data_IF_042605801097
#
_entry.id   IF_042605801097
#
_cell.length_a   1.000
_cell.length_b   1.000
_cell.length_c   1.000
_cell.angle_alpha   90.00
_cell.angle_beta   90.00
_cell.angle_gamma   90.00
#
_symmetry.space_group_name_H-M   'P 1'
#
loop_
_entity.id
_entity.type
_entity.pdbx_description
1 polymer ?
#
# COMPACT_ATOMS: atom_id res chain seq x y z
N UNK A 1 7.63 -1.81 3.08
CA UNK A 1 7.38 -2.69 3.69
C UNK A 1 8.15 -4.21 4.16
N UNK A 2 7.43 -4.75 2.84
CA UNK A 2 8.18 -6.05 2.48
C UNK A 2 9.33 -6.50 1.97
N UNK A 3 9.89 -5.46 1.00
CA UNK A 3 11.05 -5.66 0.76
C UNK A 3 12.31 -4.61 1.87
N UNK A 4 11.68 -3.85 2.53
CA UNK A 4 12.81 -3.48 3.57
C UNK A 4 12.51 -4.62 4.82
N UNK A 5 11.61 -5.33 5.23
CA UNK A 5 11.74 -6.47 6.14
C UNK A 5 12.92 -7.64 5.54
N UNK A 6 12.93 -7.70 4.44
CA UNK A 6 14.02 -8.58 3.42
C UNK A 6 15.11 -8.18 3.70
N UNK A 7 15.53 -7.30 3.78
CA UNK A 7 16.86 -6.70 3.91
C UNK A 7 17.15 -5.40 2.63
N UNK A 8 16.21 -5.60 1.50
CA UNK A 8 16.79 -4.67 0.22
C UNK A 8 16.92 -3.19 1.09
N UNK A 9 17.52 -2.15 0.11
CA UNK A 9 17.89 -1.19 0.10
C UNK A 9 16.27 -0.34 -0.84
N UNK A 10 15.36 0.44 -0.72
CA UNK A 10 14.55 0.96 -1.01
C UNK A 10 13.97 2.22 -1.31
N UNK A 11 13.83 2.94 -2.65
CA UNK A 11 13.33 4.33 -2.46
C UNK A 11 11.96 4.25 -2.90
N UNK A 12 10.90 4.95 -2.51
CA UNK A 12 9.56 5.42 -3.02
C UNK A 12 9.88 6.53 -3.47
N UNK A 13 9.27 6.38 -4.78
CA UNK A 13 8.56 7.76 -5.09
C UNK A 13 6.88 7.87 -5.21
N UNK A 14 6.59 9.35 -4.63
CA UNK A 14 5.04 9.66 -4.23
C UNK A 14 4.92 10.46 -4.67
N UNK A 15 4.12 10.19 -5.54
CA UNK A 15 3.42 11.57 -6.44
C UNK A 15 2.79 12.98 -5.58
N UNK A 16 1.77 12.40 -4.50
CA UNK A 16 1.88 13.63 -3.75
C UNK A 16 2.99 14.23 -2.84
N UNK A 17 2.35 15.68 -2.71
CA UNK A 17 3.24 16.54 -1.96
C UNK A 17 3.37 16.47 -0.70
N UNK A 18 2.69 15.55 0.36
CA UNK A 18 2.69 15.23 1.42
C UNK A 18 1.30 14.00 1.94
N UNK A 19 1.62 13.42 3.26
CA UNK A 19 0.53 12.63 3.28
C UNK A 19 -0.85 12.86 3.52
N UNK A 20 -1.30 14.28 3.71
CA UNK A 20 -2.52 14.78 4.00
C UNK A 20 -3.15 15.44 2.22
N UNK A 21 -2.32 15.58 1.99
CA UNK A 21 -2.85 15.47 0.35
C UNK A 21 -3.65 15.29 -0.34
N UNK A 22 -4.46 14.14 0.11
CA UNK A 22 -5.42 13.55 -0.28
C UNK A 22 -6.82 13.47 0.81
N UNK A 23 -7.72 13.81 0.66
CA UNK A 23 -9.18 13.69 1.47
C UNK A 23 -8.88 12.21 1.80
N UNK A 24 -10.14 12.03 2.58
CA UNK A 24 -10.41 10.57 3.31
C UNK A 24 -11.53 9.77 2.07
N UNK A 25 -10.77 9.18 1.33
CA UNK A 25 -11.68 8.15 0.81
C UNK A 25 -12.64 7.22 0.90
N UNK A 26 -13.51 6.12 0.30
CA UNK A 26 -14.09 5.30 0.72
C UNK A 26 -13.03 3.97 1.26
N UNK A 27 -13.78 3.35 1.68
CA UNK A 27 -13.23 2.00 3.23
C UNK A 27 -12.95 0.79 1.92
N UNK A 28 -11.46 0.23 2.19
CA UNK A 28 -11.03 -1.36 1.10
C UNK A 28 -11.33 -1.96 2.09
N UNK A 29 -11.49 -3.05 1.54
CA UNK A 29 -11.34 -4.50 2.43
C UNK A 29 -10.49 -5.32 2.22
N UNK A 30 -9.71 -5.74 3.53
CA UNK A 30 -8.52 -6.31 3.18
C UNK A 30 -8.40 -7.94 3.65
N UNK A 31 -8.15 -8.80 3.16
CA UNK A 31 -7.89 -10.21 4.11
C UNK A 31 -6.92 -9.71 5.22
N UNK A 32 -7.09 -10.36 6.48
CA UNK A 32 -6.49 -9.82 7.94
C UNK A 32 -4.86 -10.31 8.22
N UNK A 33 -5.34 -11.94 7.26
CA UNK A 33 -4.12 -12.90 7.03
C UNK A 33 -2.85 -12.52 6.13
N UNK A 34 -3.37 -11.44 5.08
CA UNK A 34 -2.27 -11.17 3.69
C UNK A 34 -1.55 -9.83 4.28
N UNK A 35 -2.71 -8.68 5.03
CA UNK A 35 -1.62 -7.88 5.90
C UNK A 35 -0.71 -8.49 6.88
N UNK A 36 -1.23 -9.16 7.35
CA UNK A 36 0.24 -9.81 8.66
C UNK A 36 1.10 -10.67 7.68
N UNK A 37 0.81 -11.58 6.93
CA UNK A 37 1.95 -12.43 6.48
C UNK A 37 2.78 -11.30 5.47
N UNK A 38 1.98 -10.70 4.31
CA UNK A 38 3.01 -10.26 3.25
C UNK A 38 3.63 -8.79 3.91
N UNK A 39 2.43 -8.14 4.86
CA UNK A 39 3.47 -6.35 5.31
C UNK A 39 3.70 -6.61 6.98
N UNK A 40 3.36 -7.81 7.62
CA UNK A 40 3.48 -7.60 9.30
C UNK A 40 2.63 -6.76 10.16
N UNK A 41 2.17 -6.17 9.24
CA UNK A 41 0.82 -5.07 9.61
C UNK A 41 -0.49 -6.11 10.28
N UNK A 42 -0.61 -5.32 11.83
CA UNK A 42 -1.99 -5.95 12.37
C UNK A 42 -2.91 -4.58 12.41
N UNK A 43 -4.06 -4.69 11.54
CA UNK A 43 -5.06 -3.75 11.11
C UNK A 43 -6.42 -4.23 11.87
N UNK A 44 -6.18 -4.99 12.76
CA UNK A 44 -7.45 -5.76 13.57
C UNK A 44 -8.48 -4.61 14.56
N UNK A 45 -7.57 -3.25 14.90
CA UNK A 45 -7.80 -2.13 15.61
C UNK A 45 -8.55 -1.08 14.99
N UNK A 46 -8.04 -1.45 13.54
CA UNK A 46 -8.58 -0.05 12.14
C UNK A 46 -10.25 -0.53 11.32
N UNK A 47 -10.16 -2.01 11.86
CA UNK A 47 -11.72 -2.60 11.94
C UNK A 47 -13.26 -1.99 11.52
N UNK A 48 -13.62 -1.39 10.82
CA UNK A 48 -14.74 -0.16 10.61
C UNK A 48 -15.97 -1.30 10.13
N UNK A 49 -15.86 -2.30 10.72
CA UNK A 49 -17.43 -3.13 10.28
C UNK A 49 -18.25 -2.51 10.33
N UNK A 50 -19.32 -2.79 9.10
CA UNK A 50 -20.58 -2.48 8.70
C UNK A 50 -21.76 -3.25 9.25
N UNK A 51 -22.72 -2.71 10.15
CA UNK A 51 -23.26 -3.35 10.84
C UNK A 51 -25.15 -3.51 10.63
N UNK A 52 -24.97 -2.47 10.26
CA UNK A 52 -25.96 -1.52 9.49
C UNK A 52 -26.17 -1.52 8.53
N UNK A 53 -26.90 -1.27 7.35
CA UNK A 53 -27.42 -0.96 6.22
C UNK A 53 -28.78 -0.50 5.67
N UNK A 54 -28.90 0.78 5.05
CA UNK A 54 -29.90 1.39 4.70
C UNK A 54 -30.24 1.71 2.79
N UNK A 55 -31.19 1.65 2.66
CA UNK A 55 -31.34 2.17 1.24
C UNK A 55 -32.74 3.42 1.13
N UNK A 56 -32.37 4.49 0.94
CA UNK A 56 -33.21 5.61 0.87
C UNK A 56 -33.56 6.01 -0.94
N UNK A 57 -34.72 6.70 -0.57
CA UNK A 57 -35.03 7.02 -1.52
C UNK A 57 -34.72 8.14 -1.91
N UNK A 58 -34.79 8.97 -3.26
CA UNK A 58 -34.07 10.41 -3.66
C UNK A 58 -34.52 11.71 -2.54
N UNK A 59 -35.21 11.23 -2.01
CA UNK A 59 -36.43 12.23 -1.16
C UNK A 59 -35.71 12.07 0.14
N UNK A 60 -35.14 11.34 0.44
CA UNK A 60 -34.36 10.56 1.97
C UNK A 60 -35.40 9.88 2.90
N UNK A 61 -36.24 9.13 2.36
CA UNK A 61 -37.28 8.30 2.92
C UNK A 61 -36.24 7.00 2.60
N UNK A 62 -36.62 5.84 4.08
CA UNK A 62 -36.40 4.89 4.06
C UNK A 62 -36.81 3.84 3.30
N UNK A 63 -36.19 3.10 2.35
CA UNK A 63 -36.81 2.11 1.44
C UNK A 63 -36.86 0.75 1.98
N UNK A 64 -35.49 0.33 3.26
CA UNK A 64 -35.17 -0.56 3.28
C UNK A 64 -33.94 -0.63 4.27
N UNK A 65 -34.12 -1.42 5.47
CA UNK A 65 -32.88 -1.77 5.98
C UNK A 65 -32.80 -3.18 6.69
N UNK A 66 -31.00 -3.51 6.33
CA UNK A 66 -30.56 -4.99 6.58
C UNK A 66 -29.44 -5.31 7.23
N UNK A 67 -28.93 -5.65 7.50
CA UNK A 67 -27.69 -6.33 8.62
C UNK A 67 -28.07 -6.35 10.15
N UNK A 68 -26.55 -7.33 10.80
CA UNK A 68 -26.85 -7.90 11.89
C UNK A 68 -27.29 -6.71 13.02
N UNK A 69 -26.83 -5.17 12.86
CA UNK A 69 -27.80 -4.82 13.78
C UNK A 69 -29.54 -4.53 14.10
N UNK A 70 -30.05 -5.39 12.74
CA UNK A 70 -31.51 -5.46 13.07
C UNK A 70 -31.81 -6.82 13.32
N UNK A 71 -31.08 -7.73 13.67
CA UNK A 71 -31.24 -9.42 14.03
C UNK A 71 -31.91 -9.30 15.86
N UNK A 72 -32.47 -10.32 15.75
CA UNK A 72 -33.22 -10.63 17.18
C UNK A 72 -31.61 -10.41 18.03
N UNK A 73 -30.57 -10.87 18.06
CA UNK A 73 -29.09 -11.01 18.71
C UNK A 73 -28.55 -9.64 18.70
N UNK A 74 -29.03 -8.32 18.10
CA UNK A 74 -28.24 -7.57 17.72
C UNK A 74 -27.96 -6.72 19.30
N UNK A 75 -28.79 -6.79 20.26
CA UNK A 75 -28.81 -5.99 21.61
C UNK A 75 -27.59 -6.91 22.87
N UNK A 76 -27.40 -7.64 22.39
CA UNK A 76 -26.19 -8.56 23.22
C UNK A 76 -24.89 -8.83 22.57
N UNK A 77 -25.16 -7.92 21.40
CA UNK A 77 -23.55 -8.34 20.44
C UNK A 77 -22.80 -7.21 21.25
N UNK A 78 -21.06 -7.31 21.61
CA UNK A 78 -20.73 -6.33 21.65
C UNK A 78 -19.43 -6.35 20.13
N UNK A 79 -18.96 -5.32 19.63
CA UNK A 79 -18.57 -5.11 18.46
C UNK A 79 -17.05 -5.64 19.06
N UNK A 80 -16.99 -7.11 18.32
CA UNK A 80 -16.03 -7.73 18.65
C UNK A 80 -14.53 -6.91 17.45
N UNK A 81 -13.90 -6.42 18.34
CA UNK A 81 -12.49 -6.44 17.66
C UNK A 81 -12.10 -7.19 16.87
N UNK A 82 -11.91 -7.38 15.51
CA UNK A 82 -11.72 -8.24 14.75
C UNK A 82 -13.01 -9.30 14.34
N UNK A 83 -13.88 -9.20 13.56
CA UNK A 83 -15.17 -9.52 12.75
C UNK A 83 -14.98 -10.66 11.93
N UNK A 84 -13.41 -10.87 11.36
CA UNK A 84 -13.54 -12.24 10.60
C UNK A 84 -12.49 -12.10 9.79
N UNK A 85 -12.00 -12.56 8.86
CA UNK A 85 -11.49 -12.85 7.97
C UNK A 85 -10.91 -11.49 6.93
N UNK A 86 -11.99 -10.89 7.00
CA UNK A 86 -11.63 -9.31 6.54
C UNK A 86 -11.87 -8.21 7.36
N UNK A 87 -11.45 -7.10 7.25
CA UNK A 87 -10.88 -5.89 7.82
C UNK A 87 -11.19 -4.45 6.47
N UNK A 88 -12.68 -3.72 7.22
CA UNK A 88 -12.69 -2.90 6.31
C UNK A 88 -12.06 -1.78 6.84
N UNK A 89 -11.37 -0.87 6.03
CA UNK A 89 -10.40 -0.27 6.84
C UNK A 89 -10.32 1.19 5.79
N UNK A 90 -10.76 2.56 6.81
CA UNK A 90 -10.23 3.99 5.45
C UNK A 90 -8.67 3.59 5.01
N UNK A 91 -9.31 4.40 3.60
CA UNK A 91 -7.79 4.07 2.44
C UNK A 91 -6.52 4.81 3.36
N UNK A 92 -7.14 6.49 4.40
CA UNK A 92 -5.75 7.38 4.82
C UNK A 92 -5.49 6.36 5.83
N UNK A 93 -6.13 5.46 6.83
CA UNK A 93 -5.68 5.00 7.97
C UNK A 93 -4.90 3.64 7.00
N UNK A 94 -4.87 2.95 6.34
CA UNK A 94 -3.90 2.07 5.84
C UNK A 94 -2.78 2.64 5.30
N UNK A 95 -3.00 3.60 4.80
CA UNK A 95 -2.00 4.69 4.16
C UNK A 95 -0.80 5.00 5.53
N UNK A 96 -1.57 5.56 6.66
CA UNK A 96 -0.65 5.94 8.09
C UNK A 96 0.34 4.27 8.60
N UNK A 97 -1.23 3.42 8.39
CA UNK A 97 0.17 2.23 9.29
C UNK A 97 0.94 1.46 8.11
N UNK A 98 0.99 2.18 6.61
CA UNK A 98 2.17 1.21 6.30
C UNK A 98 2.98 2.22 6.11
N UNK A 99 3.22 3.56 6.17
CA UNK A 99 3.73 4.49 6.84
C UNK A 99 4.89 4.46 7.98
N UNK A 100 4.24 4.06 8.95
CA UNK A 100 4.40 3.80 10.42
C UNK A 100 5.65 2.84 10.49
N UNK A 101 5.69 2.13 9.29
CA UNK A 101 6.49 0.28 8.95
C UNK A 101 7.92 0.59 7.69
N UNK A 102 7.77 1.94 6.88
CA UNK A 102 8.16 2.41 5.93
C UNK A 102 9.36 3.57 6.78
N UNK A 103 10.39 3.19 6.38
CA UNK A 103 11.71 3.90 6.98
C UNK A 103 11.69 5.54 6.37
N UNK A 104 11.36 6.62 6.91
CA UNK A 104 11.05 7.70 6.48
C UNK A 104 11.54 8.14 5.41
N UNK A 105 13.32 7.98 5.19
CA UNK A 105 13.45 8.29 4.62
C UNK A 105 13.83 7.65 2.97
N UNK A 106 13.05 6.27 2.81
CA UNK A 106 13.08 6.15 1.78
C UNK A 106 11.53 6.28 0.86
N UNK A 107 10.97 7.36 1.12
CA UNK A 107 9.76 7.68 1.21
C UNK A 107 10.65 9.25 0.39
N UNK A 108 10.35 9.56 -0.96
CA UNK A 108 10.22 11.06 -1.76
C UNK A 108 9.33 11.50 -1.97
N UNK A 109 8.47 12.29 -1.40
CA UNK A 109 7.35 13.15 -1.80
C UNK A 109 7.57 13.83 -3.17
N UNK A 110 6.38 14.52 -3.58
CA UNK A 110 6.57 15.65 -4.60
C UNK A 110 7.18 15.05 -6.10
N UNK A 111 6.98 13.79 -5.94
CA UNK A 111 8.03 13.29 -6.70
C UNK A 111 7.56 11.84 -8.22
N UNK A 112 6.93 12.88 -8.97
CA UNK A 112 5.64 12.31 -10.16
C UNK A 112 7.01 11.33 -11.02
N UNK A 113 6.44 10.09 -11.00
CA UNK A 113 7.46 9.34 -12.33
C UNK A 113 7.21 9.90 -13.72
N UNK A 114 7.98 10.22 -14.82
CA UNK A 114 7.82 10.41 -15.99
C UNK A 114 8.41 9.52 -17.02
N UNK A 115 9.13 9.20 -16.76
CA UNK A 115 10.37 7.99 -17.23
C UNK A 115 11.15 7.01 -16.63
N UNK A 116 11.64 6.15 -17.44
CA UNK A 116 12.50 4.69 -16.98
C UNK A 116 13.55 4.80 -18.07
N UNK A 117 15.36 4.46 -17.69
CA UNK A 117 15.54 3.54 -18.40
C UNK A 117 16.73 3.66 -17.91
N UNK A 118 16.86 1.67 -18.53
CA UNK A 118 17.21 0.50 -17.59
C UNK A 118 18.92 0.58 -18.50
N UNK A 119 20.11 0.41 -17.37
CA UNK A 119 21.46 0.19 -18.40
C UNK A 119 21.75 -0.67 -17.61
N UNK A 120 23.11 -1.78 -18.23
CA UNK A 120 23.71 -3.00 -17.84
C UNK A 120 24.16 -3.50 -18.85
N UNK A 121 25.00 -4.22 -18.62
CA UNK A 121 25.62 -4.98 -19.84
C UNK A 121 24.94 -6.32 -20.57
N UNK A 122 24.11 -6.08 -22.02
CA UNK A 122 24.11 -7.18 -22.38
C UNK A 122 24.84 -8.43 -22.27
N UNK A 123 25.00 -9.21 -21.22
CA UNK A 123 25.58 -10.01 -20.93
C UNK A 123 25.05 -11.44 -22.25
N UNK A 124 25.90 -11.39 -23.11
CA UNK A 124 25.02 -12.17 -24.75
C UNK A 124 26.03 -12.29 -25.73
N UNK A 125 27.37 -12.67 -25.28
CA UNK A 125 28.49 -12.66 -26.09
C UNK A 125 29.72 -13.43 -25.55
N UNK A 126 29.74 -14.65 -25.68
CA UNK A 126 30.80 -15.86 -25.67
C UNK A 126 32.05 -15.49 -25.69
N UNK A 127 33.07 -14.81 -25.26
CA UNK A 127 34.29 -15.15 -25.11
C UNK A 127 35.27 -15.38 -23.93
N UNK A 128 35.68 -16.86 -24.33
CA UNK A 128 36.61 -17.02 -23.40
C UNK A 128 37.92 -16.69 -23.51
N UNK A 129 38.00 -16.12 -22.86
CA UNK A 129 39.76 -15.21 -22.85
C UNK A 129 39.54 -14.93 -20.96
N UNK A 130 40.25 -15.55 -20.54
CA UNK A 130 40.35 -14.98 -18.77
C UNK A 130 41.29 -13.81 -18.62
N UNK A 131 41.11 -13.29 -17.45
CA UNK A 131 41.72 -12.78 -16.69
C UNK A 131 41.08 -12.27 -15.23
N UNK A 132 42.24 -12.52 -14.45
CA UNK A 132 41.36 -12.08 -12.92
C UNK A 132 41.37 -10.35 -12.25
N UNK A 133 39.84 -9.93 -12.97
CA UNK A 133 39.80 -9.18 -12.31
C UNK A 133 38.21 -8.05 -12.42
N UNK A 134 37.31 -9.16 -13.39
CA UNK A 134 35.83 -8.35 -14.07
C UNK A 134 34.99 -7.74 -13.07
N UNK A 135 35.07 -6.44 -13.04
CA UNK A 135 33.88 -6.39 -12.01
C UNK A 135 32.61 -6.50 -12.56
N UNK A 136 31.96 -7.46 -11.81
CA UNK A 136 30.15 -7.56 -12.69
C UNK A 136 29.59 -6.22 -12.94
N UNK A 137 29.49 -5.79 -14.25
CA UNK A 137 28.71 -4.74 -14.74
C UNK A 137 27.32 -4.25 -13.67
N UNK A 138 27.33 -3.48 -13.21
CA UNK A 138 26.03 -3.23 -12.38
C UNK A 138 24.83 -2.72 -13.20
N UNK A 139 23.67 -3.75 -13.04
CA UNK A 139 22.64 -2.98 -13.76
C UNK A 139 21.86 -2.25 -12.72
N UNK A 140 21.56 -1.51 -13.26
CA UNK A 140 20.80 0.09 -12.82
C UNK A 140 19.54 0.90 -13.80
N UNK A 141 18.75 1.46 -12.99
CA UNK A 141 17.51 1.95 -13.95
C UNK A 141 17.67 3.40 -13.68
N UNK A 142 17.96 4.75 -14.27
CA UNK A 142 17.42 6.61 -13.96
C UNK A 142 15.89 6.42 -14.66
N UNK A 143 15.90 7.11 -13.37
CA UNK A 143 14.35 7.47 -13.08
C UNK A 143 13.77 9.00 -13.33
N UNK A 144 13.01 9.71 -14.44
CA UNK A 144 13.24 10.57 -14.69
C UNK A 144 11.98 11.10 -14.12
N UNK A 145 12.04 12.28 -13.40
CA UNK A 145 10.64 13.02 -12.63
C UNK A 145 10.27 13.97 -13.52
N UNK A 146 8.55 14.14 -13.25
CA UNK A 146 8.10 15.19 -13.83
C UNK A 146 8.68 17.23 -14.10
N UNK A 147 9.65 16.94 -12.99
CA UNK A 147 10.43 18.38 -12.80
C UNK A 147 11.67 18.52 -13.27
N UNK A 148 11.96 17.42 -13.87
CA UNK A 148 13.09 16.86 -15.05
C UNK A 148 14.33 16.61 -14.39
N UNK A 149 14.49 16.38 -13.10
CA UNK A 149 14.93 15.23 -11.94
C UNK A 149 15.08 14.21 -12.64
N UNK A 150 16.60 13.82 -12.58
CA UNK A 150 17.20 12.46 -13.08
C UNK A 150 17.69 11.78 -12.08
N UNK A 151 17.18 10.33 -11.34
CA UNK A 151 17.50 9.64 -10.02
C UNK A 151 18.45 8.28 -10.76
N UNK A 152 19.15 7.87 -10.04
CA UNK A 152 19.59 6.68 -10.04
C UNK A 152 19.89 5.36 -9.32
N UNK A 153 19.23 4.60 -9.06
CA UNK A 153 18.78 3.19 -8.73
C UNK A 153 19.42 2.13 -9.29
#
# INVERSE_FOLDING_TARGET
VALQQKGFDVMVLEADVAFDSRAQGYGLTIQQQDAIQAMGINLAQDDAPSTSHYTFSPDGNILGFFGEAFGEKSRERREIENSGRFIHIPRQQLRARILEQVRPEAIQWNSKLQSFACWGAPGGGDDQSGGPGGKKGKNGVTVTLTDGTALDA
#
